data_IF_765356605284
#
_entry.id   IF_765356605284
#
_cell.length_a   1.000
_cell.length_b   1.000
_cell.length_c   1.000
_cell.angle_alpha   90.00
_cell.angle_beta   90.00
_cell.angle_gamma   90.00
#
_symmetry.space_group_name_H-M   'P 1'
#
loop_
_entity.id
_entity.type
_entity.pdbx_description
1 polymer ?
#
# COMPACT_ATOMS: atom_id res chain seq x y z
N UNK A 1 -30.50 4.29 -7.02
CA UNK A 1 -29.23 3.50 -7.83
C UNK A 1 -28.56 4.32 -6.38
N UNK A 2 -28.70 3.13 -5.07
CA UNK A 2 -28.16 3.68 -3.67
C UNK A 2 -26.87 2.37 -3.39
N UNK A 3 -26.00 2.25 -3.61
CA UNK A 3 -24.96 1.67 -2.86
C UNK A 3 -23.17 1.76 -3.30
N UNK A 4 -22.95 3.05 -3.51
CA UNK A 4 -21.21 3.25 -3.73
C UNK A 4 -20.89 3.94 -2.80
N UNK A 5 -21.51 4.69 -1.88
CA UNK A 5 -20.60 5.77 -0.72
C UNK A 5 -20.27 5.35 0.14
N UNK A 6 -20.37 3.78 1.09
CA UNK A 6 -19.97 3.23 2.44
C UNK A 6 -18.76 2.56 1.60
N UNK A 7 -18.62 1.97 0.35
CA UNK A 7 -17.30 1.21 -0.20
C UNK A 7 -16.09 2.20 -0.67
N UNK A 8 -17.01 3.05 -0.86
CA UNK A 8 -15.57 4.44 -0.97
C UNK A 8 -14.91 5.14 0.43
N UNK A 9 -16.25 5.15 1.30
CA UNK A 9 -15.28 5.48 2.51
C UNK A 9 -14.41 4.57 3.60
N UNK A 10 -14.48 3.26 2.90
CA UNK A 10 -13.57 2.16 3.80
C UNK A 10 -12.47 2.13 2.70
N UNK A 11 -12.69 2.07 1.73
CA UNK A 11 -11.47 2.25 0.26
C UNK A 11 -10.38 3.56 0.61
N UNK A 12 -11.04 4.22 1.33
CA UNK A 12 -10.01 5.75 1.43
C UNK A 12 -9.15 5.40 2.94
N UNK A 13 -10.32 5.42 3.96
CA UNK A 13 -9.50 4.53 5.15
C UNK A 13 -8.59 3.88 5.59
N UNK A 14 -9.06 2.84 4.18
CA UNK A 14 -7.77 1.78 3.40
C UNK A 14 -6.43 2.05 3.36
N UNK A 15 -6.66 2.87 1.96
CA UNK A 15 -5.57 3.76 1.77
C UNK A 15 -4.71 4.53 2.65
N UNK A 16 -5.49 5.56 3.42
CA UNK A 16 -5.11 6.13 4.39
C UNK A 16 -3.96 5.35 5.31
N UNK A 17 -4.56 4.19 5.54
CA UNK A 17 -3.62 3.52 6.84
C UNK A 17 -2.35 2.74 6.06
N UNK A 18 -2.50 2.16 4.73
CA UNK A 18 -1.42 1.56 3.64
C UNK A 18 -0.22 2.76 3.46
N UNK A 19 -0.73 4.07 3.11
CA UNK A 19 0.13 4.49 3.09
C UNK A 19 1.24 5.10 4.57
N UNK A 20 0.09 5.20 5.80
CA UNK A 20 0.88 5.68 7.04
C UNK A 20 1.93 4.52 7.11
N UNK A 21 1.62 2.59 7.15
CA UNK A 21 2.27 2.15 6.94
C UNK A 21 3.68 2.15 6.57
N UNK A 22 3.82 2.63 5.41
CA UNK A 22 5.15 2.58 4.22
C UNK A 22 5.67 4.08 4.54
N UNK A 23 4.94 5.18 6.05
CA UNK A 23 5.85 6.08 5.94
C UNK A 23 7.31 5.55 6.82
N UNK A 24 6.93 4.10 7.59
CA UNK A 24 8.03 4.12 8.53
C UNK A 24 9.14 2.83 7.48
N UNK A 25 10.37 3.42 7.56
CA UNK A 25 11.46 2.91 7.11
C UNK A 25 11.63 0.99 7.19
N UNK A 26 11.22 0.81 8.20
CA UNK A 26 11.32 -0.76 8.49
C UNK A 26 10.53 -0.91 7.68
N UNK A 27 9.05 -0.50 7.58
CA UNK A 27 8.27 -1.14 6.91
C UNK A 27 8.47 -1.71 5.55
N UNK A 28 8.89 -0.38 4.80
CA UNK A 28 9.35 -0.47 3.44
C UNK A 28 10.33 -1.38 3.30
N UNK A 29 11.48 -1.51 4.36
CA UNK A 29 12.82 -2.47 3.80
C UNK A 29 11.59 -4.35 4.25
N UNK A 30 10.96 -4.25 4.69
CA UNK A 30 9.89 -5.56 5.07
C UNK A 30 9.29 -6.07 4.03
N UNK A 31 8.93 -4.76 3.62
CA UNK A 31 7.92 -4.77 2.33
C UNK A 31 9.01 -5.51 1.37
N UNK A 32 10.10 -4.70 0.66
CA UNK A 32 10.78 -4.89 0.15
C UNK A 32 11.40 -6.06 -0.34
N UNK A 33 11.79 -7.06 1.07
CA UNK A 33 11.72 -8.21 0.75
C UNK A 33 10.88 -9.52 1.25
N UNK A 34 9.86 -9.24 1.83
CA UNK A 34 8.71 -10.10 0.59
C UNK A 34 8.69 -9.79 -0.65
N UNK A 35 8.47 -8.61 -1.10
CA UNK A 35 8.07 -8.74 -2.68
C UNK A 35 9.19 -9.68 -3.51
N UNK A 36 10.58 -9.32 -2.89
CA UNK A 36 11.74 -10.09 -3.54
C UNK A 36 11.65 -11.84 -3.61
N UNK A 37 11.18 -11.84 -2.16
CA UNK A 37 10.80 -13.27 -1.83
C UNK A 37 9.95 -13.97 -2.91
N UNK A 38 8.73 -13.12 -2.80
CA UNK A 38 7.75 -13.63 -3.65
C UNK A 38 7.91 -13.76 -5.03
N UNK A 39 8.31 -12.58 -5.84
CA UNK A 39 8.69 -12.46 -6.99
C UNK A 39 9.94 -12.62 -8.10
N UNK A 40 10.99 -12.84 -7.06
CA UNK A 40 12.54 -12.95 -7.43
C UNK A 40 13.21 -11.95 -8.04
N UNK A 41 12.75 -10.27 -7.82
CA UNK A 41 12.62 -9.35 -7.96
C UNK A 41 12.62 -8.00 -7.46
N UNK A 42 13.81 -7.17 -7.18
CA UNK A 42 13.40 -6.52 -6.06
C UNK A 42 12.17 -5.02 -6.46
N UNK A 43 11.58 -4.63 -5.61
CA UNK A 43 10.16 -3.43 -6.43
C UNK A 43 11.22 -2.60 -6.13
N UNK A 44 10.03 -1.16 -7.38
CA UNK A 44 10.88 -0.03 -7.67
C UNK A 44 9.42 1.19 -7.14
N UNK A 45 9.92 1.30 -6.16
CA UNK A 45 8.87 2.82 -6.05
C UNK A 45 8.66 3.74 -6.51
N UNK A 46 7.58 4.00 -7.28
CA UNK A 46 7.29 4.64 -8.29
C UNK A 46 6.67 6.22 -7.25
N UNK A 47 7.74 7.70 -7.57
CA UNK A 47 6.86 8.76 -6.97
C UNK A 47 5.00 8.48 -7.70
N UNK A 48 4.54 8.86 -6.92
CA UNK A 48 3.07 9.21 -7.24
C UNK A 48 3.31 10.40 -7.53
N UNK A 49 2.62 10.63 -8.70
CA UNK A 49 2.67 12.37 -9.01
C UNK A 49 1.66 13.03 -7.86
#
# INVERSE_FOLDING_TARGET
MLRTLEGSALCSVLADRVKEYFKDEENRKKFEIWYQEKYGKPYKWRKTQ
#
